data_IF_409391178156
#
_entry.id   IF_409391178156
#
_cell.length_a   1.000
_cell.length_b   1.000
_cell.length_c   1.000
_cell.angle_alpha   90.00
_cell.angle_beta   90.00
_cell.angle_gamma   90.00
#
_symmetry.space_group_name_H-M   'P 1'
#
loop_
_entity.id
_entity.type
_entity.pdbx_description
1 polymer ?
#
# COMPACT_ATOMS: atom_id res chain seq x y z
N UNK A 1 8.88 -3.76 16.36
CA UNK A 1 7.72 -3.50 17.00
C UNK A 1 7.53 -2.36 18.03
N UNK A 2 6.99 -1.11 17.44
CA UNK A 2 7.28 -0.83 18.74
C UNK A 2 5.94 -0.17 19.69
N UNK A 3 5.75 -0.21 21.20
CA UNK A 3 4.76 -0.29 21.76
C UNK A 3 4.72 0.88 22.88
N UNK A 4 3.10 1.94 22.02
CA UNK A 4 3.08 3.15 22.73
C UNK A 4 2.29 2.69 24.18
N UNK A 5 1.92 4.08 25.06
CA UNK A 5 0.47 3.93 25.58
C UNK A 5 -0.08 4.68 25.12
N UNK A 6 -1.35 4.88 25.41
CA UNK A 6 -2.69 6.08 24.97
C UNK A 6 -2.35 7.46 24.88
N UNK A 7 -1.26 7.60 26.17
CA UNK A 7 -1.35 8.60 26.49
C UNK A 7 -0.04 9.41 25.26
N UNK A 8 1.26 8.52 25.49
CA UNK A 8 2.19 8.85 24.42
C UNK A 8 1.56 9.24 23.19
N UNK A 9 0.89 7.64 22.63
CA UNK A 9 0.38 8.10 21.09
C UNK A 9 -0.11 9.22 20.66
N UNK A 10 -1.31 9.98 22.00
CA UNK A 10 -1.73 10.93 21.53
C UNK A 10 -1.02 12.09 21.43
N UNK A 11 0.17 12.35 22.92
CA UNK A 11 0.91 13.17 22.73
C UNK A 11 2.27 13.40 21.56
N UNK A 12 2.24 12.70 21.02
CA UNK A 12 3.08 12.07 19.42
C UNK A 12 2.67 11.19 18.45
N UNK A 13 1.33 11.83 18.07
CA UNK A 13 0.62 11.04 16.92
C UNK A 13 1.50 10.84 15.68
N UNK A 14 2.16 11.94 15.23
CA UNK A 14 2.60 12.05 13.95
C UNK A 14 3.82 11.34 14.17
N UNK A 15 4.83 11.35 15.00
CA UNK A 15 5.50 10.00 14.86
C UNK A 15 5.34 8.99 14.81
N UNK A 16 4.31 8.74 15.77
CA UNK A 16 3.85 7.53 15.46
C UNK A 16 3.38 6.84 14.57
N UNK A 17 2.57 7.62 13.73
CA UNK A 17 2.27 7.70 12.23
C UNK A 17 3.28 7.13 11.93
N UNK A 18 4.53 7.94 11.45
CA UNK A 18 5.39 7.82 10.22
C UNK A 18 6.32 6.50 10.99
N UNK A 19 6.04 6.03 12.35
CA UNK A 19 6.62 4.54 12.43
C UNK A 19 5.46 3.71 11.94
N UNK A 20 4.59 3.85 12.08
CA UNK A 20 3.55 2.62 11.57
C UNK A 20 3.90 2.88 10.02
N UNK A 21 4.24 4.05 9.41
CA UNK A 21 4.54 4.05 8.01
C UNK A 21 6.08 3.29 7.63
N UNK A 22 6.80 3.27 8.40
CA UNK A 22 8.29 2.96 8.22
C UNK A 22 8.30 1.50 8.48
N UNK A 23 7.62 0.99 9.73
CA UNK A 23 7.53 -0.01 10.59
C UNK A 23 6.37 -1.55 9.99
N UNK A 24 5.32 -0.40 9.12
CA UNK A 24 4.21 -1.42 9.19
C UNK A 24 3.59 -1.59 9.72
N UNK A 25 3.39 -1.52 11.19
CA UNK A 25 3.23 -1.80 12.23
C UNK A 25 3.30 -1.25 13.64
N UNK A 26 2.56 -0.43 14.51
CA UNK A 26 2.91 0.12 16.15
C UNK A 26 1.48 -0.48 16.88
N UNK A 27 2.17 -1.08 18.03
CA UNK A 27 0.89 -1.04 19.06
C UNK A 27 0.71 0.42 20.00
N UNK A 28 -0.66 0.32 20.61
CA UNK A 28 -0.59 1.12 21.47
C UNK A 28 -1.61 0.77 22.65
N UNK A 29 -1.18 0.43 23.45
CA UNK A 29 -1.68 0.16 24.86
C UNK A 29 -2.42 0.83 25.81
N UNK A 30 -3.52 0.61 25.88
CA UNK A 30 -4.53 1.28 27.09
C UNK A 30 -4.26 0.92 28.13
N UNK A 31 -4.43 1.71 29.52
CA UNK A 31 -4.57 1.90 30.90
C UNK A 31 -5.96 0.45 31.26
N UNK A 32 -6.90 -0.06 30.56
CA UNK A 32 -7.90 -0.82 30.48
C UNK A 32 -7.07 -2.26 30.25
N UNK A 33 -5.76 -2.50 29.80
CA UNK A 33 -5.36 -3.32 28.97
C UNK A 33 -5.51 -3.82 27.91
N UNK A 34 -6.20 -3.31 27.11
CA UNK A 34 -6.44 -2.96 25.87
C UNK A 34 -5.29 -2.87 24.66
N UNK A 35 -4.81 -3.33 23.91
CA UNK A 35 -3.92 -3.38 22.62
C UNK A 35 -4.41 -3.20 21.10
N UNK A 36 -4.14 -1.60 21.15
CA UNK A 36 -4.64 -2.03 19.45
C UNK A 36 -3.63 -1.43 18.51
N UNK A 37 -3.52 -2.13 17.50
CA UNK A 37 -2.78 -2.26 16.08
C UNK A 37 -2.99 -1.02 15.17
N UNK A 38 -2.24 0.07 14.79
CA UNK A 38 -1.83 0.98 14.20
C UNK A 38 -0.85 0.37 12.98
N UNK A 39 -1.75 0.25 11.80
CA UNK A 39 -1.47 -0.07 10.58
C UNK A 39 -1.30 0.45 9.52
N UNK A 40 -0.46 0.96 8.61
CA UNK A 40 -0.84 1.75 7.29
C UNK A 40 -1.82 1.20 6.38
N UNK A 41 -3.04 2.20 6.38
CA UNK A 41 -4.24 1.27 5.25
C UNK A 41 -3.11 1.69 3.74
N UNK A 42 -2.68 0.67 3.18
CA UNK A 42 -2.32 0.99 1.82
C UNK A 42 -3.55 0.80 1.19
N UNK A 43 -3.62 1.82 0.35
CA UNK A 43 -4.54 2.02 -0.83
C UNK A 43 -4.03 1.16 -1.83
N UNK A 44 -3.84 -0.40 -2.07
CA UNK A 44 -3.27 -1.20 -2.87
C UNK A 44 -3.70 -0.50 -4.53
N UNK A 45 -4.38 0.11 -4.86
CA UNK A 45 -4.85 0.71 -5.87
C UNK A 45 -4.25 1.28 -6.59
N UNK A 46 -3.20 0.48 -7.21
CA UNK A 46 -2.07 1.57 -8.29
C UNK A 46 -3.26 2.38 -9.13
N UNK A 47 -2.59 3.59 -9.30
CA UNK A 47 -3.24 4.71 -10.55
C UNK A 47 -3.55 3.98 -11.84
N UNK A 48 -2.85 2.79 -12.29
CA UNK A 48 -2.82 1.75 -13.23
C UNK A 48 -3.62 0.75 -12.88
N UNK A 49 -3.77 0.46 -11.64
CA UNK A 49 -4.66 -0.67 -11.53
C UNK A 49 -6.47 -0.60 -12.24
N UNK A 50 -6.22 -0.75 -13.33
CA UNK A 50 -7.69 -0.67 -14.33
C UNK A 50 -7.66 -2.05 -14.44
N UNK A 51 -9.30 -1.91 -14.70
CA UNK A 51 -9.98 -3.38 -15.55
C UNK A 51 -9.05 -3.67 -16.49
N UNK A 52 -9.06 -4.75 -17.26
CA UNK A 52 -8.39 -5.51 -18.24
C UNK A 52 -9.85 -5.79 -19.08
N UNK A 53 -9.79 -5.42 -20.71
CA UNK A 53 -10.71 -5.79 -21.48
C UNK A 53 -10.25 -7.39 -22.00
N UNK A 54 -11.05 -7.89 -22.56
CA UNK A 54 -10.96 -8.80 -23.50
C UNK A 54 -10.47 -8.18 -24.97
N UNK A 55 -9.75 -8.25 -25.27
CA UNK A 55 -9.62 -7.86 -26.86
C UNK A 55 -9.67 -8.95 -27.84
N UNK A 56 -10.42 -9.25 -28.79
CA UNK A 56 -10.48 -9.88 -29.90
C UNK A 56 -8.82 -10.10 -30.51
N UNK A 57 -7.88 -10.18 -30.58
CA UNK A 57 -6.60 -9.94 -31.35
C UNK A 57 -5.84 -11.13 -31.51
N UNK A 58 -5.84 -11.80 -32.17
CA UNK A 58 -4.41 -12.71 -32.51
C UNK A 58 -3.16 -12.70 -32.04
N UNK A 59 -2.38 -13.51 -31.55
CA UNK A 59 -0.95 -13.34 -31.19
C UNK A 59 0.12 -12.93 -32.48
N UNK A 60 -0.64 -12.81 -33.68
CA UNK A 60 0.41 -12.64 -35.03
C UNK A 60 0.09 -11.19 -34.88
N UNK A 61 -0.53 -10.70 -35.18
CA UNK A 61 -1.32 -8.95 -34.70
C UNK A 61 -0.37 -8.47 -33.52
N UNK A 62 -0.23 -8.69 -32.30
CA UNK A 62 0.48 -8.38 -31.31
C UNK A 62 2.26 -8.36 -32.04
N UNK A 63 2.59 -9.54 -32.73
CA UNK A 63 3.76 -9.51 -33.14
C UNK A 63 4.16 -8.57 -34.18
N UNK A 64 3.47 -8.50 -35.14
CA UNK A 64 3.61 -7.01 -36.54
C UNK A 64 3.62 -5.84 -35.60
N UNK A 65 2.44 -5.52 -34.93
CA UNK A 65 2.75 -4.12 -33.99
C UNK A 65 3.91 -4.02 -33.28
N UNK A 66 4.12 -5.10 -32.75
CA UNK A 66 5.68 -4.83 -31.64
C UNK A 66 6.61 -4.54 -32.58
N UNK A 67 7.02 -5.33 -33.83
CA UNK A 67 7.95 -5.20 -34.84
C UNK A 67 8.11 -3.71 -35.59
N UNK A 68 6.79 -3.75 -36.02
CA UNK A 68 6.33 -1.82 -36.28
C UNK A 68 6.64 -0.90 -35.97
N UNK A 69 6.83 -0.80 -34.59
CA UNK A 69 7.12 -0.22 -33.35
C UNK A 69 8.87 0.43 -32.95
N UNK A 70 9.42 -1.41 -33.46
CA UNK A 70 11.33 -0.91 -33.16
C UNK A 70 11.66 -1.57 -34.74
N UNK A 71 10.98 -0.43 -35.82
CA UNK A 71 11.60 -0.35 -37.00
C UNK A 71 11.94 1.25 -36.84
N UNK A 72 11.79 1.76 -36.10
CA UNK A 72 12.00 3.12 -35.65
C UNK A 72 12.89 3.61 -34.90
#
# INVERSE_FOLDING_TARGET
MQVYTYSEARQKLALVLEQAENTGKVLIRRKDGRTFALVLEKNISSPLDVPSIKAKIATQEIVDIVRQGRER
#
